data_IF_941511379498
#
_entry.id   IF_941511379498
#
_cell.length_a   1.000
_cell.length_b   1.000
_cell.length_c   1.000
_cell.angle_alpha   90.00
_cell.angle_beta   90.00
_cell.angle_gamma   90.00
#
_symmetry.space_group_name_H-M   'P 1'
#
loop_
_entity.id
_entity.type
_entity.pdbx_description
1 polymer ?
#
# COMPACT_ATOMS: atom_id res chain seq x y z
N UNK A 1 25.41 3.06 -4.58
CA UNK A 1 24.58 3.43 -3.19
C UNK A 1 23.59 2.17 -2.71
N UNK A 2 24.31 1.38 -1.77
CA UNK A 2 23.25 0.78 -1.47
C UNK A 2 22.04 1.36 -0.17
N UNK A 3 20.54 1.39 -1.09
CA UNK A 3 19.47 2.11 -0.51
C UNK A 3 19.49 0.89 0.70
N UNK A 4 19.76 1.30 2.13
CA UNK A 4 19.25 0.74 3.02
C UNK A 4 17.61 0.82 3.46
N UNK A 5 16.77 -0.13 3.03
CA UNK A 5 15.49 -0.12 2.84
C UNK A 5 15.06 -0.67 4.17
N UNK A 6 14.09 -0.07 5.06
CA UNK A 6 13.61 -0.61 5.80
C UNK A 6 12.57 -2.14 5.78
N UNK A 7 13.00 -2.82 6.94
CA UNK A 7 11.45 -4.08 6.32
C UNK A 7 10.47 -3.48 5.63
N UNK A 8 9.54 -2.26 6.40
CA UNK A 8 8.28 -2.11 5.50
C UNK A 8 8.09 -1.44 4.10
N UNK A 9 9.84 -0.94 3.71
CA UNK A 9 9.95 -0.40 2.49
C UNK A 9 10.49 -1.83 1.52
N UNK A 10 11.20 -2.26 1.91
CA UNK A 10 10.97 -3.65 1.40
C UNK A 10 9.79 -4.83 0.82
N UNK A 11 8.84 -4.66 2.00
CA UNK A 11 7.67 -5.42 1.87
C UNK A 11 7.13 -4.59 0.80
N UNK A 12 7.31 -3.06 0.65
CA UNK A 12 6.25 -1.91 -0.36
C UNK A 12 7.24 -2.29 -1.77
N UNK A 13 8.61 -2.82 -2.07
CA UNK A 13 9.01 -3.10 -2.92
C UNK A 13 8.51 -4.59 -3.77
N UNK A 14 8.64 -5.17 -2.94
CA UNK A 14 7.89 -6.49 -2.99
C UNK A 14 6.47 -6.57 -3.72
N UNK A 15 5.57 -5.82 -2.83
CA UNK A 15 4.20 -5.99 -3.09
C UNK A 15 3.50 -4.83 -2.61
N UNK A 16 3.64 -3.74 -3.80
CA UNK A 16 2.84 -2.50 -3.08
C UNK A 16 1.86 -2.50 -2.64
N UNK A 17 0.61 -3.09 -3.70
CA UNK A 17 -0.77 -2.69 -2.92
C UNK A 17 -1.07 -3.81 -1.85
N UNK A 18 -0.97 -4.93 -1.45
CA UNK A 18 -1.55 -5.91 -0.38
C UNK A 18 -0.89 -5.08 0.39
N UNK A 19 0.40 -4.80 0.79
CA UNK A 19 1.24 -4.00 2.14
C UNK A 19 0.64 -2.60 2.28
N UNK A 20 0.45 -1.81 1.19
CA UNK A 20 0.06 -0.76 1.47
C UNK A 20 -1.71 -0.38 2.26
N UNK A 21 -2.25 -1.81 1.20
CA UNK A 21 -3.54 -1.77 2.25
C UNK A 21 -3.76 -2.31 3.21
N UNK A 22 -2.73 -3.35 3.70
CA UNK A 22 -2.83 -3.70 5.29
C UNK A 22 -2.62 -3.09 6.31
N UNK A 23 -1.44 -1.76 5.96
CA UNK A 23 -1.04 -0.55 6.54
C UNK A 23 -2.23 0.16 6.73
N UNK A 24 -2.56 1.02 5.98
CA UNK A 24 -3.34 1.31 5.26
C UNK A 24 -5.04 1.20 6.67
N UNK A 25 -5.04 0.34 6.47
CA UNK A 25 -6.03 -0.34 7.23
C UNK A 25 -6.05 -0.49 8.76
N UNK A 26 -5.15 -0.41 9.03
CA UNK A 26 -4.68 -0.49 10.51
C UNK A 26 -4.29 0.95 11.26
N UNK A 27 -3.97 1.84 9.89
CA UNK A 27 -3.65 3.46 10.33
C UNK A 27 -5.26 3.98 10.56
N UNK A 28 -6.55 3.48 9.41
CA UNK A 28 -7.48 3.73 9.91
C UNK A 28 -8.36 3.26 11.21
N UNK A 29 -8.10 2.10 11.49
CA UNK A 29 -8.81 1.30 12.26
C UNK A 29 -8.35 2.53 13.87
N UNK A 30 -6.66 2.52 13.92
CA UNK A 30 -6.17 3.86 15.07
C UNK A 30 -7.18 4.76 14.99
N UNK A 31 -7.02 5.47 13.43
CA UNK A 31 -7.52 7.04 13.67
C UNK A 31 -9.31 6.42 14.23
N UNK A 32 -10.17 5.79 13.60
CA UNK A 32 -11.35 5.35 14.44
C UNK A 32 -11.18 4.98 15.83
N UNK A 33 -10.30 4.69 16.37
CA UNK A 33 -10.13 4.51 18.03
C UNK A 33 -10.15 5.80 18.71
N UNK A 34 -8.50 6.35 17.83
CA UNK A 34 -8.88 7.91 18.85
C UNK A 34 -9.69 9.03 18.52
N UNK A 35 -10.81 8.67 17.56
CA UNK A 35 -11.91 9.36 17.31
C UNK A 35 -13.05 9.14 18.05
N UNK A 36 -12.99 7.62 18.33
CA UNK A 36 -13.83 7.49 19.69
C UNK A 36 -13.74 7.65 21.04
N UNK A 37 -12.46 7.80 20.77
CA UNK A 37 -12.04 8.59 22.39
C UNK A 37 -12.47 9.47 22.64
N UNK A 38 -12.09 10.86 21.68
CA UNK A 38 -12.42 12.49 21.68
C UNK A 38 -13.96 12.36 21.88
N UNK A 39 -15.06 11.50 21.36
CA UNK A 39 -16.18 11.56 21.83
C UNK A 39 -16.79 11.47 23.53
N UNK A 40 -15.71 10.95 24.40
CA UNK A 40 -15.96 11.11 25.53
C UNK A 40 -15.39 11.90 26.33
N UNK A 41 -15.41 12.79 27.37
CA UNK A 41 -15.12 13.98 28.37
C UNK A 41 -13.89 13.58 28.54
N UNK A 42 -12.41 13.85 27.83
CA UNK A 42 -11.26 14.00 28.39
C UNK A 42 -10.83 15.02 28.91
N UNK A 43 -10.20 14.83 30.39
CA UNK A 43 -9.30 15.85 30.64
C UNK A 43 -8.34 16.72 29.72
N UNK A 44 -7.75 17.79 29.91
CA UNK A 44 -7.25 18.53 28.76
C UNK A 44 -5.61 17.93 28.33
N UNK A 45 -5.25 17.39 29.25
CA UNK A 45 -3.49 16.59 29.00
C UNK A 45 -3.81 15.36 28.03
N UNK A 46 -5.19 14.59 28.29
CA UNK A 46 -5.44 13.55 27.22
C UNK A 46 -5.95 14.18 25.66
N UNK A 47 -6.52 14.91 25.91
CA UNK A 47 -7.13 15.46 24.71
C UNK A 47 -5.94 16.49 23.64
N UNK A 48 -5.00 16.72 24.30
CA UNK A 48 -3.77 17.62 23.83
C UNK A 48 -3.27 16.02 23.52
N UNK A 49 -3.49 14.83 23.92
CA UNK A 49 -2.24 13.48 23.63
C UNK A 49 -3.06 12.75 22.58
N UNK A 50 -4.32 12.85 22.10
CA UNK A 50 -5.45 11.92 21.09
C UNK A 50 -5.28 13.09 20.20
N UNK A 51 -4.98 14.34 20.32
CA UNK A 51 -4.90 15.33 19.35
C UNK A 51 -3.00 14.88 18.48
N UNK A 52 -2.20 14.42 19.32
CA UNK A 52 -0.73 14.46 18.97
C UNK A 52 -1.00 13.26 18.09
N UNK A 53 -1.28 12.27 18.89
CA UNK A 53 -1.57 11.04 18.10
C UNK A 53 -2.38 11.01 16.83
N UNK A 54 -3.54 11.85 16.46
CA UNK A 54 -4.43 11.40 15.68
C UNK A 54 -3.36 12.82 14.11
N UNK A 55 -2.16 13.54 14.93
CA UNK A 55 -1.73 14.40 13.88
C UNK A 55 -0.29 13.11 13.36
N UNK A 56 0.04 12.56 14.16
CA UNK A 56 1.15 11.08 13.74
C UNK A 56 0.05 10.30 12.93
N UNK A 57 -0.85 9.50 13.14
CA UNK A 57 -1.20 8.77 12.11
C UNK A 57 -1.69 9.25 10.62
N UNK A 58 -2.14 10.57 10.63
CA UNK A 58 -2.41 11.39 9.70
C UNK A 58 -0.81 11.44 8.88
N UNK A 59 0.25 11.78 9.51
CA UNK A 59 1.68 11.87 9.26
C UNK A 59 1.93 10.76 8.51
N UNK A 60 1.88 9.11 9.41
CA UNK A 60 2.38 8.09 8.55
C UNK A 60 1.51 7.48 7.99
N UNK A 61 0.18 8.36 6.77
CA UNK A 61 -1.23 8.03 6.14
C UNK A 61 0.08 8.51 5.05
N UNK A 62 0.54 9.89 4.89
CA UNK A 62 0.85 10.52 3.92
C UNK A 62 2.15 10.00 3.22
N UNK A 63 3.06 9.51 4.60
CA UNK A 63 4.16 8.85 4.46
C UNK A 63 3.38 7.37 3.41
N UNK A 64 3.34 6.51 3.87
CA UNK A 64 2.68 5.47 3.47
C UNK A 64 2.45 5.63 1.95
N UNK A 65 1.21 6.51 1.07
CA UNK A 65 0.53 6.90 0.10
C UNK A 65 1.70 7.33 -0.65
N UNK A 66 3.24 8.50 -0.04
CA UNK A 66 4.46 8.80 -1.10
C UNK A 66 4.90 7.41 -1.66
N UNK A 67 5.25 6.81 -0.27
CA UNK A 67 5.86 5.34 -0.53
C UNK A 67 5.20 4.46 -1.54
N UNK A 68 3.94 4.46 -1.60
CA UNK A 68 3.43 3.34 -2.17
C UNK A 68 3.15 3.73 -3.88
N UNK A 69 3.07 5.46 -4.00
CA UNK A 69 3.30 5.80 -4.91
C UNK A 69 4.34 5.68 -5.59
N UNK A 70 5.31 6.02 -5.09
CA UNK A 70 6.80 5.86 -5.40
C UNK A 70 7.15 4.40 -6.41
N UNK A 71 6.70 2.97 -5.38
CA UNK A 71 7.12 2.18 -5.68
C UNK A 71 5.77 1.53 -7.05
N UNK A 72 4.82 2.31 -7.23
CA UNK A 72 3.59 2.06 -8.42
C UNK A 72 4.03 2.79 -9.38
N UNK A 73 4.85 3.92 -9.46
CA UNK A 73 5.75 4.42 -10.84
C UNK A 73 6.78 3.71 -11.23
N UNK A 74 7.50 3.35 -10.45
CA UNK A 74 8.90 2.87 -10.30
C UNK A 74 8.58 1.38 -11.05
N UNK A 75 7.99 0.48 -10.45
CA UNK A 75 7.78 -0.99 -10.86
C UNK A 75 6.51 -1.69 -11.52
N UNK A 76 5.71 -0.52 -11.49
CA UNK A 76 4.31 -0.81 -12.19
C UNK A 76 4.36 -1.07 -13.96
N UNK A 77 5.88 -0.48 -14.30
CA UNK A 77 6.39 -0.60 -15.82
C UNK A 77 6.59 -1.98 -15.94
N UNK A 78 7.08 -2.76 -15.27
CA UNK A 78 7.90 -4.12 -15.40
C UNK A 78 6.72 -5.26 -14.93
N UNK A 79 5.48 -5.21 -14.14
CA UNK A 79 4.87 -5.93 -14.38
C UNK A 79 3.67 -6.15 -15.29
N UNK A 80 3.11 -4.91 -15.98
CA UNK A 80 2.61 -4.86 -17.43
C UNK A 80 3.41 -5.56 -18.87
N UNK A 81 4.83 -5.68 -18.41
CA UNK A 81 5.18 -6.15 -19.70
C UNK A 81 5.71 -7.77 -19.69
N UNK A 82 5.14 -8.43 -18.46
CA UNK A 82 5.56 -10.23 -18.83
C UNK A 82 4.68 -10.60 -18.72
N UNK A 83 2.88 -10.13 -18.78
CA UNK A 83 1.98 -10.94 -19.26
C UNK A 83 1.55 -10.73 -20.64
N UNK A 84 2.71 -10.33 -21.38
CA UNK A 84 2.21 -10.00 -23.23
C UNK A 84 3.04 -11.06 -23.96
N UNK A 85 2.99 -12.44 -23.92
CA UNK A 85 3.51 -13.44 -24.41
C UNK A 85 3.88 -14.41 -24.36
N UNK A 86 1.56 -15.22 -23.89
CA UNK A 86 1.57 -16.60 -24.05
C UNK A 86 0.00 -16.23 -25.05
N UNK A 87 -0.05 -15.72 -26.26
CA UNK A 87 -1.56 -15.85 -26.93
C UNK A 87 -1.36 -15.85 -28.96
N UNK A 88 -0.06 -16.73 -28.96
CA UNK A 88 -0.03 -17.12 -30.35
C UNK A 88 0.23 -18.47 -30.77
N UNK A 89 -0.12 -19.68 -30.25
CA UNK A 89 0.37 -20.88 -30.46
C UNK A 89 -0.52 -22.01 -30.42
N UNK A 90 -1.86 -21.47 -30.71
CA UNK A 90 -2.70 -22.90 -31.06
C UNK A 90 -4.02 -22.41 -32.23
N UNK A 91 -3.49 -21.99 -33.49
CA UNK A 91 -4.72 -21.95 -34.46
C UNK A 91 -3.33 -22.56 -35.89
N UNK A 92 -3.23 -23.90 -35.91
CA UNK A 92 -3.03 -24.40 -36.87
C UNK A 92 -2.89 -25.99 -36.55
N UNK A 93 -3.67 -26.33 -36.86
CA UNK A 93 -4.29 -27.74 -36.97
C UNK A 93 -5.11 -28.13 -37.73
N UNK A 94 -6.45 -27.26 -38.57
CA UNK A 94 -7.22 -28.10 -39.25
C UNK A 94 -6.80 -28.05 -41.13
N UNK A 95 -6.21 -28.84 -41.55
CA UNK A 95 -6.54 -28.80 -42.87
C UNK A 95 -5.70 -30.13 -42.82
N UNK A 96 -6.81 -31.04 -43.83
CA UNK A 96 -5.86 -32.16 -44.77
C UNK A 96 -6.30 -33.22 -43.94
N UNK A 97 -7.40 -34.00 -44.05
CA UNK A 97 -7.41 -35.84 -44.53
C UNK A 97 -8.71 -35.46 -45.51
N UNK A 98 -8.17 -35.93 -46.98
CA UNK A 98 -8.97 -36.80 -48.18
C UNK A 98 -10.12 -37.45 -47.20
#
# INVERSE_FOLDING_TARGET
>A
MTIRLTHLEDALADSPGPVSSNVGAKLNAAQATLEGSLRMPLPPAQYAQVQSLMQAVRAAEAILESIARRYSTSYGKLAAADNDHDDRRSQKNVQSTR
#
